data_IF_244475490833
#
_entry.id   IF_244475490833
#
_cell.length_a   1.000
_cell.length_b   1.000
_cell.length_c   1.000
_cell.angle_alpha   90.00
_cell.angle_beta   90.00
_cell.angle_gamma   90.00
#
_symmetry.space_group_name_H-M   'P 1'
#
loop_
_entity.id
_entity.type
_entity.pdbx_description
1 polymer ?
#
# COMPACT_ATOMS: atom_id res chain seq x y z
N UNK A 1 11.06 -10.35 -25.63
CA UNK A 1 12.02 -8.68 -25.95
C UNK A 1 13.15 -8.82 -25.13
N UNK A 2 13.16 -8.86 -23.82
CA UNK A 2 13.94 -8.75 -22.86
C UNK A 2 14.86 -10.23 -23.19
N UNK A 3 14.72 -11.32 -23.33
CA UNK A 3 15.16 -12.19 -23.65
C UNK A 3 15.77 -12.46 -24.93
N UNK A 4 15.15 -11.61 -25.90
CA UNK A 4 15.65 -11.72 -27.20
C UNK A 4 16.48 -10.94 -27.34
N UNK A 5 16.79 -9.93 -26.24
CA UNK A 5 17.72 -8.63 -26.78
C UNK A 5 19.53 -8.75 -25.35
N UNK A 6 19.09 -10.04 -24.96
CA UNK A 6 19.85 -10.29 -23.52
C UNK A 6 19.97 -9.45 -22.34
N UNK A 7 19.15 -8.99 -22.09
CA UNK A 7 18.40 -8.05 -21.34
C UNK A 7 17.95 -8.70 -19.77
N UNK A 8 17.20 -9.62 -19.84
CA UNK A 8 16.65 -10.36 -18.76
C UNK A 8 16.93 -10.44 -18.21
N UNK A 9 18.74 -11.30 -17.91
CA UNK A 9 19.48 -11.62 -16.29
C UNK A 9 19.73 -10.05 -15.63
N UNK A 10 19.70 -9.19 -16.57
CA UNK A 10 19.92 -7.77 -15.76
C UNK A 10 18.87 -6.94 -15.56
N UNK A 11 17.97 -7.66 -15.38
CA UNK A 11 16.44 -6.89 -15.39
C UNK A 11 15.97 -7.49 -13.59
N UNK A 12 15.77 -6.48 -12.95
CA UNK A 12 15.03 -6.68 -11.71
C UNK A 12 13.30 -5.99 -11.98
N UNK A 13 12.65 -7.30 -11.64
CA UNK A 13 11.04 -6.64 -12.45
C UNK A 13 10.28 -6.13 -10.67
N UNK A 14 9.38 -4.75 -10.01
CA UNK A 14 9.03 -4.80 -8.81
C UNK A 14 7.72 -4.06 -9.55
N UNK A 15 6.28 -5.12 -8.63
CA UNK A 15 5.15 -5.12 -9.26
C UNK A 15 4.42 -5.10 -7.77
N UNK A 16 3.83 -3.57 -7.75
CA UNK A 16 3.28 -2.79 -6.29
C UNK A 16 2.28 -2.19 -6.83
N UNK A 17 1.29 -2.14 -5.67
CA UNK A 17 0.67 -0.63 -5.82
C UNK A 17 0.80 0.51 -4.73
N UNK A 18 0.10 1.59 -5.11
CA UNK A 18 0.92 2.72 -4.41
C UNK A 18 0.20 2.87 -2.90
N UNK A 19 -1.04 2.35 -3.09
CA UNK A 19 -2.27 2.22 -1.99
C UNK A 19 -3.01 1.37 -1.98
N UNK A 20 -4.13 1.03 -0.58
CA UNK A 20 -4.98 0.07 -0.95
C UNK A 20 -6.49 0.43 -2.37
N UNK A 21 -7.45 -0.33 -2.39
CA UNK A 21 -8.31 0.37 -3.58
C UNK A 21 -9.09 1.65 -3.36
N UNK A 22 -9.22 1.95 -4.25
CA UNK A 22 -9.88 3.22 -4.35
C UNK A 22 -11.79 3.23 -4.29
N UNK A 23 -12.11 3.07 -3.73
CA UNK A 23 -13.20 3.20 -3.01
C UNK A 23 -14.29 4.37 -3.13
N UNK A 24 -13.65 5.67 -3.93
CA UNK A 24 -14.44 6.90 -3.94
C UNK A 24 -15.82 6.34 -5.56
N UNK A 25 -16.68 7.21 -4.97
CA UNK A 25 -17.34 7.56 -6.35
C UNK A 25 -17.84 8.50 -6.50
N UNK A 26 -17.07 9.06 -8.00
CA UNK A 26 -17.37 10.22 -7.95
C UNK A 26 -18.64 10.99 -8.16
N UNK A 27 -19.90 10.40 -8.10
CA UNK A 27 -20.77 10.99 -8.08
C UNK A 27 -21.44 11.30 -6.95
N UNK A 28 -21.15 10.93 -6.19
CA UNK A 28 -21.62 11.79 -4.83
C UNK A 28 -20.64 12.86 -4.46
N UNK A 29 -19.37 13.22 -4.68
CA UNK A 29 -19.03 14.67 -5.50
C UNK A 29 -19.24 15.51 -5.88
N UNK A 30 -19.65 16.93 -5.72
CA UNK A 30 -20.13 17.64 -6.55
C UNK A 30 -18.69 18.18 -7.54
N UNK A 31 -17.78 18.20 -7.04
CA UNK A 31 -16.74 18.87 -7.88
C UNK A 31 -16.59 17.52 -8.79
N UNK A 32 -16.27 16.65 -8.75
CA UNK A 32 -16.10 15.29 -9.37
C UNK A 32 -17.16 14.78 -10.75
N UNK A 33 -17.79 15.29 -10.21
CA UNK A 33 -19.59 15.34 -10.92
C UNK A 33 -19.56 16.73 -12.36
N UNK A 34 -18.95 17.45 -12.26
CA UNK A 34 -18.65 18.34 -12.65
C UNK A 34 -17.74 18.47 -13.63
N UNK A 35 -16.58 17.88 -12.97
CA UNK A 35 -15.18 17.57 -13.96
C UNK A 35 -15.83 16.64 -14.71
N UNK A 36 -16.12 15.30 -14.53
CA UNK A 36 -16.58 14.40 -15.17
C UNK A 36 -17.71 14.92 -16.50
N UNK A 37 -18.44 15.60 -16.19
CA UNK A 37 -18.78 16.13 -16.80
C UNK A 37 -18.99 17.43 -18.11
N UNK A 38 -17.48 17.66 -18.12
CA UNK A 38 -16.70 18.31 -18.80
C UNK A 38 -15.70 17.60 -19.88
N UNK A 39 -16.19 15.82 -19.53
CA UNK A 39 -15.23 15.46 -20.18
C UNK A 39 -15.91 14.60 -21.59
N UNK A 40 -15.10 13.56 -22.11
CA UNK A 40 -16.03 13.10 -22.96
C UNK A 40 -15.67 11.45 -22.66
N UNK A 41 -15.94 11.08 -21.15
CA UNK A 41 -15.85 10.28 -20.62
C UNK A 41 -17.03 9.46 -20.97
N UNK A 42 -17.25 8.26 -21.26
CA UNK A 42 -18.27 7.68 -21.07
C UNK A 42 -18.44 6.52 -19.97
N UNK A 43 -19.18 6.32 -19.10
CA UNK A 43 -19.57 5.65 -18.28
C UNK A 43 -20.30 3.95 -18.74
N UNK A 44 -20.58 3.92 -19.70
CA UNK A 44 -21.47 2.59 -20.26
C UNK A 44 -21.17 1.24 -19.67
N UNK A 45 -21.57 0.83 -19.62
CA UNK A 45 -21.08 -0.73 -18.95
C UNK A 45 -20.53 -1.44 -20.31
N UNK A 46 -21.20 -1.36 -21.55
CA UNK A 46 -21.09 -2.08 -22.41
C UNK A 46 -19.29 -1.82 -23.05
N UNK A 47 -19.28 -0.53 -23.05
CA UNK A 47 -17.61 -0.08 -23.08
C UNK A 47 -16.64 0.02 -22.17
N UNK A 48 -16.81 -0.59 -20.99
CA UNK A 48 -15.97 -0.82 -19.75
C UNK A 48 -14.69 -1.12 -19.93
N UNK A 49 -13.40 -0.69 -19.95
CA UNK A 49 -11.86 -0.95 -20.44
C UNK A 49 -11.83 -0.46 -21.95
N UNK A 50 -12.33 0.29 -22.42
CA UNK A 50 -12.47 1.10 -24.08
C UNK A 50 -12.00 2.43 -23.68
N UNK A 51 -11.51 2.58 -24.90
CA UNK A 51 -10.67 4.44 -24.84
C UNK A 51 -11.98 5.37 -24.44
N UNK A 52 -11.80 6.42 -23.91
CA UNK A 52 -12.49 7.14 -23.22
C UNK A 52 -13.65 6.51 -22.42
N UNK A 53 -13.61 5.29 -21.72
CA UNK A 53 -14.46 5.03 -20.57
C UNK A 53 -13.69 5.22 -19.17
N UNK A 54 -14.57 5.63 -18.96
CA UNK A 54 -14.35 6.01 -17.04
C UNK A 54 -14.86 5.19 -16.22
N UNK A 55 -14.07 4.05 -15.41
CA UNK A 55 -14.49 3.14 -14.38
C UNK A 55 -14.14 3.76 -12.66
N UNK A 56 -15.18 3.64 -11.76
CA UNK A 56 -14.96 3.64 -10.64
C UNK A 56 -15.74 2.03 -9.91
N UNK A 57 -15.52 1.55 -8.82
CA UNK A 57 -15.72 0.32 -8.37
C UNK A 57 -16.82 0.77 -7.51
N UNK A 58 -16.74 1.50 -6.49
CA UNK A 58 -17.08 2.10 -5.51
C UNK A 58 -17.15 1.49 -3.92
N UNK A 59 -17.16 2.05 -3.04
CA UNK A 59 -17.02 1.44 -1.58
C UNK A 59 -16.66 -0.43 -1.62
N UNK A 60 -17.94 -0.52 -1.78
CA UNK A 60 -18.66 -2.02 -1.86
C UNK A 60 -17.63 -3.31 -1.84
N UNK A 61 -16.96 -2.49 -3.43
CA UNK A 61 -15.98 -3.67 -3.88
C UNK A 61 -14.56 -3.23 -3.59
N UNK A 62 -14.46 -1.69 -3.52
CA UNK A 62 -13.00 -1.40 -2.97
C UNK A 62 -12.68 -2.48 -1.57
N UNK A 63 -13.67 -2.41 -1.15
CA UNK A 63 -13.42 -3.29 0.54
C UNK A 63 -13.61 -4.78 0.00
N UNK A 64 -14.01 -5.14 -0.76
CA UNK A 64 -14.29 -6.57 -1.09
C UNK A 64 -13.09 -7.03 -1.84
N UNK A 65 -11.69 -6.10 -2.55
CA UNK A 65 -10.69 -6.25 -3.24
C UNK A 65 -9.71 -6.22 -1.91
N UNK A 66 -9.76 -5.25 -1.02
CA UNK A 66 -9.25 -4.83 0.29
C UNK A 66 -8.85 -6.48 1.04
N UNK A 67 -9.84 -7.07 1.34
CA UNK A 67 -10.20 -8.52 2.12
C UNK A 67 -8.92 -9.56 1.78
N UNK A 68 -9.02 -9.92 3.24
CA UNK A 68 -9.16 -9.68 4.50
C UNK A 68 -8.96 -8.53 4.95
N UNK A 69 -8.64 -7.73 4.59
CA UNK A 69 -8.21 -5.98 5.65
C UNK A 69 -9.42 -5.48 5.51
N UNK A 70 -9.38 -4.60 6.69
CA UNK A 70 -10.53 -3.42 6.76
C UNK A 70 -10.37 -2.16 6.16
N UNK A 71 -11.25 -1.69 5.41
CA UNK A 71 -10.98 -0.20 4.66
C UNK A 71 -10.54 -0.57 3.19
N UNK A 72 -10.41 0.82 2.84
CA UNK A 72 -9.29 0.51 1.37
C UNK A 72 -8.52 2.43 1.49
N UNK A 73 -8.36 2.66 0.46
CA UNK A 73 -7.72 3.87 0.05
C UNK A 73 -8.40 5.55 1.00
N UNK A 74 -7.36 6.40 1.28
CA UNK A 74 -7.32 7.18 2.25
C UNK A 74 -8.03 6.56 3.73
N UNK A 75 -7.73 5.19 4.02
CA UNK A 75 -8.11 4.74 5.59
C UNK A 75 -6.87 4.82 6.14
N UNK A 76 -6.33 4.67 7.44
CA UNK A 76 -5.22 4.37 8.40
C UNK A 76 -5.46 2.77 8.22
N UNK A 77 -6.09 1.92 8.07
CA UNK A 77 -6.64 0.64 8.22
C UNK A 77 -5.90 -0.06 7.04
N UNK A 78 -5.23 -1.19 7.40
CA UNK A 78 -4.96 -2.24 6.73
C UNK A 78 -5.02 -2.26 4.91
N UNK A 79 -6.45 -2.76 4.52
CA UNK A 79 -6.75 -2.33 3.73
C UNK A 79 -6.61 -0.57 2.71
N UNK A 80 -6.28 0.03 3.52
CA UNK A 80 -5.84 1.21 2.77
C UNK A 80 -4.51 1.00 2.46
N UNK A 81 -3.54 0.47 3.21
CA UNK A 81 -1.97 1.15 3.62
C UNK A 81 -1.60 -0.11 3.20
N UNK A 82 -1.69 -1.69 3.32
CA UNK A 82 -1.69 -2.60 3.04
C UNK A 82 -1.11 -2.94 1.78
N UNK A 83 -0.17 -3.22 0.49
CA UNK A 83 -0.02 -3.55 -0.85
C UNK A 83 0.73 -4.77 -0.86
N UNK A 84 0.45 -5.91 -1.87
CA UNK A 84 1.45 -6.35 -2.82
C UNK A 84 2.40 -5.78 -3.29
N UNK A 85 3.76 -6.47 -2.75
CA UNK A 85 5.29 -6.04 -3.18
C UNK A 85 5.75 -7.51 -4.15
N UNK A 86 5.62 -7.35 -5.31
CA UNK A 86 6.54 -8.77 -6.14
C UNK A 86 7.69 -7.80 -6.80
N UNK A 87 8.89 -9.25 -6.11
CA UNK A 87 10.02 -8.65 -6.76
C UNK A 87 10.57 -9.90 -7.63
N UNK A 88 10.97 -9.87 -8.38
CA UNK A 88 12.08 -11.02 -8.95
C UNK A 88 13.51 -10.43 -10.12
N UNK A 89 13.86 -11.55 -10.34
CA UNK A 89 15.38 -10.79 -10.83
C UNK A 89 16.65 -11.18 -10.47
N UNK A 90 17.88 -11.33 -11.19
CA UNK A 90 19.22 -11.46 -10.56
C UNK A 90 19.24 -11.36 -9.14
N UNK A 91 19.97 -12.36 -8.57
CA UNK A 91 20.48 -12.25 -7.17
C UNK A 91 19.08 -12.42 -6.16
N UNK A 92 18.05 -11.89 -6.52
CA UNK A 92 16.39 -12.25 -6.06
C UNK A 92 15.84 -13.74 -5.01
N UNK A 93 16.71 -13.95 -3.82
CA UNK A 93 16.50 -15.21 -3.70
C UNK A 93 14.17 -15.72 -3.25
N UNK A 94 14.33 -16.93 -3.47
CA UNK A 94 12.78 -17.36 -4.06
C UNK A 94 12.52 -17.52 -2.52
N UNK A 95 11.00 -16.78 -2.10
CA UNK A 95 10.65 -16.99 -0.88
C UNK A 95 9.12 -15.51 -0.47
N UNK A 96 8.95 -15.89 0.87
CA UNK A 96 7.72 -14.58 0.84
C UNK A 96 8.30 -14.17 2.12
N UNK A 97 8.36 -12.86 2.36
CA UNK A 97 8.71 -12.16 3.15
C UNK A 97 7.76 -11.34 3.94
N UNK A 98 7.04 -11.71 5.40
CA UNK A 98 6.21 -10.99 5.85
C UNK A 98 6.47 -10.11 6.64
N UNK A 99 7.22 -9.76 7.10
CA UNK A 99 8.04 -8.48 7.85
C UNK A 99 7.58 -7.50 7.51
N UNK A 100 7.39 -6.09 8.24
CA UNK A 100 6.99 -5.18 8.16
C UNK A 100 8.01 -4.61 6.79
N UNK A 101 7.50 -3.80 5.69
CA UNK A 101 8.19 -2.86 4.37
C UNK A 101 7.28 -1.54 4.24
N UNK A 102 7.94 -0.73 4.07
CA UNK A 102 7.39 0.57 3.69
C UNK A 102 7.95 1.14 2.23
N UNK A 103 6.42 1.61 1.61
CA UNK A 103 7.09 2.20 0.02
C UNK A 103 8.21 2.74 0.13
N UNK A 104 8.51 3.51 0.96
CA UNK A 104 9.78 4.31 0.22
C UNK A 104 11.26 3.40 1.07
N UNK A 105 11.20 2.13 1.16
CA UNK A 105 11.71 1.50 1.22
C UNK A 105 12.48 0.83 -0.96
N UNK A 106 11.40 0.91 -1.53
CA UNK A 106 11.73 0.64 -2.74
C UNK A 106 12.66 1.47 -2.97
N UNK A 107 12.67 2.51 -3.31
CA UNK A 107 13.58 3.64 -3.86
C UNK A 107 14.77 3.51 -3.11
N UNK A 108 14.76 3.23 -1.76
CA UNK A 108 15.73 2.80 -0.73
C UNK A 108 16.93 1.97 -1.61
N UNK A 109 15.99 0.67 -1.96
CA UNK A 109 16.61 -0.53 -2.64
C UNK A 109 17.05 -0.33 -3.68
N UNK A 110 16.54 0.16 -4.50
CA UNK A 110 16.82 0.42 -5.71
C UNK A 110 18.43 1.40 -5.68
N UNK A 111 18.23 2.40 -5.50
CA UNK A 111 19.45 3.22 -4.81
C UNK A 111 20.62 2.40 -4.63
N UNK A 112 20.63 1.41 -3.23
CA UNK A 112 21.39 0.52 -3.12
C UNK A 112 21.89 -0.41 -4.10
N UNK A 113 21.17 -1.23 -5.19
CA UNK A 113 21.23 -1.77 -6.05
C UNK A 113 21.97 -1.20 -6.81
N UNK A 114 22.29 -0.24 -7.61
CA UNK A 114 22.97 0.52 -8.45
C UNK A 114 23.73 1.19 -8.35
N UNK A 115 24.04 2.10 -6.93
CA UNK A 115 25.14 2.99 -6.35
C UNK A 115 25.91 2.45 -5.22
N UNK A 116 25.68 1.46 -5.00
CA UNK A 116 26.11 0.63 -3.21
C UNK A 116 25.77 1.22 -2.59
N UNK A 117 24.83 2.48 -2.18
CA UNK A 117 24.49 2.99 -0.97
C UNK A 117 23.39 3.53 -0.89
N UNK A 118 22.79 3.84 0.33
CA UNK A 118 21.40 4.83 0.51
C UNK A 118 21.89 5.91 0.58
N UNK A 119 21.15 7.52 -0.48
CA UNK A 119 21.70 8.50 0.56
C UNK A 119 20.68 8.77 1.59
N UNK A 120 21.10 9.62 2.52
CA UNK A 120 20.71 10.22 4.06
C UNK A 120 19.58 10.93 3.82
N UNK A 121 19.23 11.63 2.53
CA UNK A 121 18.34 11.72 2.64
C UNK A 121 16.85 10.84 2.10
N UNK A 122 17.25 9.62 2.03
CA UNK A 122 15.69 8.63 1.82
C UNK A 122 15.78 8.27 3.17
N UNK A 123 14.30 8.09 3.99
CA UNK A 123 13.93 7.79 4.80
C UNK A 123 13.54 6.23 4.53
N UNK A 124 13.64 5.66 3.65
CA UNK A 124 13.12 4.42 3.07
C UNK A 124 14.39 3.26 3.79
N UNK A 125 14.32 1.95 4.20
CA UNK A 125 15.42 1.10 4.31
C UNK A 125 15.59 -0.07 3.32
N UNK A 126 17.08 0.13 2.89
CA UNK A 126 17.14 -1.30 1.80
C UNK A 126 16.66 -2.35 2.13
N UNK A 127 15.83 -3.27 1.40
CA UNK A 127 15.83 -4.52 1.41
C UNK A 127 16.67 -5.48 0.40
N UNK A 128 17.93 -4.84 -0.02
CA UNK A 128 18.73 -5.84 -0.29
C UNK A 128 18.99 -7.14 0.16
N UNK A 129 19.12 -7.20 1.59
CA UNK A 129 20.12 -7.94 2.28
C UNK A 129 18.86 -9.01 2.52
N UNK A 130 17.09 -8.36 2.50
CA UNK A 130 16.53 -9.58 2.75
C UNK A 130 16.27 -10.10 0.82
N UNK A 131 16.14 -9.49 0.26
CA UNK A 131 15.93 -9.97 -1.22
C UNK A 131 17.08 -11.49 -1.45
N UNK A 132 18.24 -11.17 -0.78
CA UNK A 132 19.70 -11.93 -0.78
C UNK A 132 19.57 -13.31 -0.01
N UNK A 133 18.61 -12.86 1.13
CA UNK A 133 18.46 -14.12 2.14
C UNK A 133 19.48 -13.88 3.39
N UNK A 134 19.82 -12.52 3.09
CA UNK A 134 21.83 -12.42 4.22
C UNK A 134 20.73 -11.65 5.56
N UNK A 135 19.49 -11.42 5.43
CA UNK A 135 19.03 -10.62 6.87
C UNK A 135 17.43 -11.04 6.96
N UNK A 136 16.79 -11.11 7.97
CA UNK A 136 15.50 -11.63 8.19
C UNK A 136 14.42 -10.68 8.26
N UNK A 137 15.09 -9.15 8.74
CA UNK A 137 13.71 -8.11 8.49
C UNK A 137 14.73 -6.89 8.74
N UNK A 138 13.88 -5.85 8.25
CA UNK A 138 14.61 -4.21 8.00
C UNK A 138 14.41 -3.36 9.16
N UNK A 139 13.52 -3.66 9.66
CA UNK A 139 12.38 -3.14 10.94
C UNK A 139 12.84 -3.77 12.12
N UNK A 140 13.19 -2.90 13.50
CA UNK A 140 13.58 -3.79 14.46
C UNK A 140 11.74 -3.60 15.11
N UNK A 141 11.59 -4.36 16.37
CA UNK A 141 10.86 -4.46 16.62
C UNK A 141 10.30 -2.83 17.67
N UNK A 142 11.10 -2.51 18.25
CA UNK A 142 11.04 -1.47 19.05
C UNK A 142 11.18 -0.04 18.11
N UNK A 143 11.02 -0.18 17.02
CA UNK A 143 10.86 0.94 16.20
C UNK A 143 9.74 1.70 15.80
N UNK A 144 9.16 3.03 16.10
CA UNK A 144 7.70 3.31 15.70
C UNK A 144 7.96 4.12 14.07
N UNK A 145 6.81 3.57 13.67
CA UNK A 145 6.96 3.81 12.28
C UNK A 145 5.30 4.87 11.99
N UNK A 146 5.14 5.94 11.53
CA UNK A 146 4.35 6.93 11.52
C UNK A 146 4.20 7.03 10.14
N UNK A 147 2.48 7.11 9.82
CA UNK A 147 2.14 7.84 8.51
C UNK A 147 1.29 8.67 9.22
N UNK A 148 0.81 9.38 8.06
CA UNK A 148 -0.42 10.73 7.87
C UNK A 148 -0.56 11.02 6.52
N UNK A 149 -1.94 10.86 5.99
CA UNK A 149 -2.63 11.23 4.87
C UNK A 149 -3.90 12.11 5.59
N UNK A 150 -4.11 13.06 4.75
CA UNK A 150 -5.54 13.94 4.98
C UNK A 150 -5.99 13.71 6.63
N UNK A 151 -5.12 14.27 7.43
CA UNK A 151 -5.68 14.26 8.88
C UNK A 151 -5.64 12.80 9.68
N UNK A 152 -5.85 11.83 8.59
CA UNK A 152 -5.77 10.44 9.22
C UNK A 152 -4.51 9.83 9.45
N UNK A 153 -4.58 9.42 10.88
CA UNK A 153 -2.73 8.86 11.32
C UNK A 153 -2.56 7.37 11.49
N UNK A 154 -1.69 6.77 11.40
CA UNK A 154 -1.17 5.67 12.40
C UNK A 154 0.04 5.46 13.09
N UNK A 155 0.56 4.62 13.85
CA UNK A 155 1.46 4.68 14.32
C UNK A 155 1.99 3.06 14.45
N UNK A 156 2.83 2.17 13.68
CA UNK A 156 2.72 1.13 13.96
C UNK A 156 4.41 0.66 14.58
N UNK A 157 4.52 -0.42 16.00
CA UNK A 157 5.20 -0.70 16.69
C UNK A 157 5.35 -2.16 16.87
N UNK A 158 6.27 -2.83 15.99
CA UNK A 158 6.19 -4.45 16.09
C UNK A 158 4.82 -4.64 15.78
N UNK A 159 4.43 -5.64 16.19
CA UNK A 159 2.63 -6.47 15.96
C UNK A 159 1.41 -5.48 16.44
N UNK A 160 2.06 -4.05 16.98
CA UNK A 160 0.76 -3.22 17.53
C UNK A 160 1.04 -1.91 16.35
N UNK A 161 -0.42 -1.95 15.92
CA UNK A 161 -0.54 -0.41 15.50
C UNK A 161 -1.70 0.33 16.11
N UNK A 162 -1.57 1.43 16.42
CA UNK A 162 -2.67 2.58 16.74
C UNK A 162 -2.93 3.24 15.36
N UNK A 163 -4.67 4.04 15.36
CA UNK A 163 -4.86 4.14 14.18
C UNK A 163 -5.89 5.24 14.40
N UNK A 164 -6.44 6.46 13.54
CA UNK A 164 -7.20 6.85 13.60
C UNK A 164 -7.75 7.68 12.89
N UNK A 165 -9.11 7.24 12.03
CA UNK A 165 -9.71 8.20 10.77
C UNK A 165 -11.05 8.96 11.39
N UNK A 166 -10.58 10.28 10.39
CA UNK A 166 -11.51 11.31 11.03
C UNK A 166 -12.84 11.12 9.91
N UNK A 167 -13.69 11.64 10.09
CA UNK A 167 -14.99 12.01 9.52
C UNK A 167 -15.32 12.54 8.07
N UNK A 168 -15.63 11.57 7.16
CA UNK A 168 -17.04 11.13 7.31
C UNK A 168 -16.76 9.75 7.91
N UNK A 169 -15.78 9.13 6.72
CA UNK A 169 -15.93 7.63 7.42
C UNK A 169 -14.94 6.91 8.47
N UNK A 170 -14.45 7.72 9.59
CA UNK A 170 -14.35 7.53 11.36
C UNK A 170 -14.61 8.53 12.05
N UNK A 171 -14.17 7.68 13.45
CA UNK A 171 -14.74 8.51 14.38
C UNK A 171 -13.78 9.52 14.94
N UNK A 172 -12.51 9.83 14.46
CA UNK A 172 -11.82 10.36 14.87
C UNK A 172 -10.87 10.00 16.34
N UNK A 173 -11.38 9.19 16.89
CA UNK A 173 -10.81 8.58 17.79
C UNK A 173 -9.67 7.22 17.82
N UNK A 174 -8.58 7.24 18.44
CA UNK A 174 -7.40 6.48 18.42
C UNK A 174 -8.00 4.79 19.03
N UNK A 175 -7.70 3.87 18.21
CA UNK A 175 -8.07 2.63 18.13
C UNK A 175 -6.52 1.38 18.33
N UNK A 176 -6.90 0.83 18.78
CA UNK A 176 -5.76 -0.31 18.92
C UNK A 176 -5.55 -1.63 18.65
N UNK A 177 -4.81 -2.41 17.67
CA UNK A 177 -4.88 -3.29 17.32
C UNK A 177 -3.99 -4.38 17.42
N UNK A 178 -3.32 -5.83 17.47
CA UNK A 178 -2.44 -6.36 16.92
C UNK A 178 -2.65 -7.03 15.95
N UNK A 179 -1.53 -6.95 14.92
CA UNK A 179 -1.84 -7.14 13.39
C UNK A 179 -1.71 -8.93 13.14
N UNK A 180 -0.61 -9.08 14.34
CA UNK A 180 0.03 -10.72 13.76
C UNK A 180 -1.50 -11.57 14.67
N UNK A 181 -2.26 -11.41 15.29
CA UNK A 181 -3.52 -12.01 15.67
C UNK A 181 -4.52 -11.41 14.86
N UNK A 182 -4.93 -10.24 14.56
CA UNK A 182 -5.99 -9.19 13.97
C UNK A 182 -5.87 -8.58 12.93
N UNK A 183 -4.96 -9.29 11.56
CA UNK A 183 -4.82 -8.66 10.55
C UNK A 183 -6.15 -7.66 9.56
N UNK A 184 -7.29 -8.33 10.14
CA UNK A 184 -8.59 -7.51 9.78
C UNK A 184 -8.75 -6.42 10.77
N UNK A 185 -8.51 -5.75 11.92
CA UNK A 185 -8.97 -5.25 12.27
C UNK A 185 -9.88 -5.06 12.90
N UNK A 186 -10.31 -6.07 12.84
CA UNK A 186 -11.68 -6.45 14.16
C UNK A 186 -12.24 -6.37 15.41
N UNK A 187 -10.96 -6.55 16.04
CA UNK A 187 -10.81 -6.31 17.88
C UNK A 187 -9.89 -5.01 18.49
N UNK A 188 -10.75 -4.00 18.53
CA UNK A 188 -10.35 -2.62 19.53
C UNK A 188 -9.55 -2.81 20.76
N UNK A 189 -8.44 -3.27 21.06
CA UNK A 189 -7.88 -3.23 22.00
C UNK A 189 -7.98 -2.19 23.00
N UNK A 190 -7.97 -0.68 22.35
CA UNK A 190 -7.93 0.19 23.03
C UNK A 190 -9.47 0.61 24.00
N UNK A 191 -10.39 -0.48 23.93
CA UNK A 191 -11.53 -0.88 24.44
C UNK A 191 -11.58 -1.39 26.32
N UNK A 192 -10.33 -2.25 25.83
CA UNK A 192 -9.86 -3.17 26.61
C UNK A 192 -9.31 -3.22 27.81
N UNK A 193 -9.33 -1.94 28.48
CA UNK A 193 -8.78 -1.08 29.94
C UNK A 193 -9.45 0.11 30.00
#
# INVERSE_FOLDING_TARGET
YLKENDLYENTIFIITADNGPEGNNPEEHQAWRSWIGTTSYTRNIDTLGEQNSYVFIGTEFAQAMASPHHMFKFHMNEGGLKVPLIMSGNGITKGVYSEFTYLTDIAATISKIITGEVPERMIGKSLEQVLRGSLEKVYEENEYIGLEVAGNSALFKGDYKILKNGPPTGDNIWHLYNLADDPGETNDLAKQK
#
